data_IF_560658793725
#
_entry.id   IF_560658793725
#
_cell.length_a   1.000
_cell.length_b   1.000
_cell.length_c   1.000
_cell.angle_alpha   90.00
_cell.angle_beta   90.00
_cell.angle_gamma   90.00
#
_symmetry.space_group_name_H-M   'P 1'
#
loop_
_entity.id
_entity.type
_entity.pdbx_description
1 polymer ?
#
# COMPACT_ATOMS: atom_id res chain seq x y z
N UNK A 1 -43.92 26.44 -1.71
CA UNK A 1 -42.71 26.01 -0.81
C UNK A 1 -42.08 25.52 -1.31
N UNK A 2 -40.44 25.85 -2.12
CA UNK A 2 -39.45 24.86 -2.15
C UNK A 2 -38.39 24.07 -1.56
N UNK A 3 -39.00 23.13 -2.40
CA UNK A 3 -38.31 21.87 -0.83
C UNK A 3 -36.89 22.17 -1.07
N UNK A 4 -35.94 21.69 -0.36
CA UNK A 4 -34.71 21.84 -0.03
C UNK A 4 -34.17 20.98 -1.25
N UNK A 5 -32.91 21.06 -1.79
CA UNK A 5 -32.19 19.90 -2.81
C UNK A 5 -31.40 19.04 -1.74
N UNK A 6 -32.30 17.70 -2.19
CA UNK A 6 -31.56 17.21 -1.13
C UNK A 6 -29.43 17.18 -1.45
N UNK A 7 -28.71 17.66 -0.27
CA UNK A 7 -27.29 17.93 -0.64
C UNK A 7 -26.69 16.73 -0.51
N UNK A 8 -26.63 16.05 -2.16
CA UNK A 8 -25.73 15.14 -2.29
C UNK A 8 -24.11 15.03 -2.30
N UNK A 9 -23.69 14.95 -0.70
CA UNK A 9 -22.35 14.95 -0.46
C UNK A 9 -21.71 13.99 -1.88
N UNK A 10 -20.89 14.65 -2.68
CA UNK A 10 -19.91 13.96 -3.35
C UNK A 10 -18.79 13.02 -3.25
N UNK A 11 -18.50 12.80 -2.07
CA UNK A 11 -17.84 11.90 -0.92
C UNK A 11 -18.58 10.60 -1.62
N UNK A 12 -19.89 10.65 -1.64
CA UNK A 12 -20.94 9.37 -1.40
C UNK A 12 -21.62 9.37 -3.45
N UNK A 13 -20.73 8.61 -4.05
CA UNK A 13 -21.22 8.50 -5.54
C UNK A 13 -21.94 7.54 -5.16
N UNK A 14 -23.41 7.83 -5.32
CA UNK A 14 -24.58 7.35 -4.92
C UNK A 14 -25.58 6.89 -6.25
N UNK A 15 -25.02 5.58 -6.84
CA UNK A 15 -25.97 4.69 -7.49
C UNK A 15 -26.83 4.31 -7.32
N UNK A 16 -28.50 4.61 -7.15
CA UNK A 16 -29.62 4.04 -6.39
C UNK A 16 -29.84 2.66 -7.67
N UNK A 17 -29.87 2.30 -7.13
CA UNK A 17 -30.19 0.17 -7.79
C UNK A 17 -31.27 0.17 -6.87
N UNK A 18 -32.70 -0.30 -7.19
CA UNK A 18 -33.98 -0.46 -6.90
C UNK A 18 -34.42 -0.51 -5.85
N UNK A 19 -34.13 1.34 -5.39
CA UNK A 19 -34.18 1.78 -4.82
C UNK A 19 -33.77 1.88 -3.39
N UNK A 20 -32.27 1.47 -3.09
CA UNK A 20 -31.02 1.24 -2.41
C UNK A 20 -29.94 2.33 -2.62
N UNK A 21 -29.86 3.12 -1.86
CA UNK A 21 -28.63 3.88 -2.21
C UNK A 21 -27.71 2.53 -2.10
N UNK A 22 -26.85 1.81 -3.08
CA UNK A 22 -25.43 1.67 -3.34
C UNK A 22 -24.34 2.59 -2.80
N UNK A 23 -23.47 2.46 -2.01
CA UNK A 23 -22.18 3.33 -1.85
C UNK A 23 -21.14 2.15 -2.59
N UNK A 24 -20.40 3.01 -3.43
CA UNK A 24 -19.22 2.53 -4.08
C UNK A 24 -18.28 2.01 -3.20
N UNK A 25 -17.11 1.23 -3.63
CA UNK A 25 -16.39 0.59 -2.61
C UNK A 25 -14.78 1.69 -2.71
N UNK A 26 -13.97 1.85 -1.87
CA UNK A 26 -13.23 2.64 -1.08
C UNK A 26 -11.95 2.63 -2.28
N UNK A 27 -11.98 1.55 -3.18
CA UNK A 27 -10.92 1.38 -4.24
C UNK A 27 -11.45 2.61 -5.64
N UNK A 28 -12.62 2.36 -5.88
CA UNK A 28 -13.46 3.17 -6.72
C UNK A 28 -13.46 5.05 -6.67
N UNK A 29 -14.27 4.94 -4.85
CA UNK A 29 -14.13 6.38 -4.48
C UNK A 29 -12.90 7.16 -4.85
N UNK A 30 -11.58 6.69 -4.18
CA UNK A 30 -10.45 7.25 -4.12
C UNK A 30 -9.03 6.98 -4.96
N UNK A 31 -9.90 6.37 -6.37
CA UNK A 31 -8.70 5.97 -7.60
C UNK A 31 -8.18 7.48 -7.68
N UNK A 32 -8.40 8.39 -8.14
CA UNK A 32 -7.72 9.56 -8.66
C UNK A 32 -6.84 10.27 -7.54
N UNK A 33 -7.14 10.16 -6.15
CA UNK A 33 -6.33 10.32 -5.24
C UNK A 33 -5.19 9.59 -4.66
N UNK A 34 -5.69 8.34 -4.64
CA UNK A 34 -4.34 7.10 -4.66
C UNK A 34 -3.18 7.35 -5.64
N UNK A 35 -3.41 7.69 -7.19
CA UNK A 35 -2.95 8.17 -8.46
C UNK A 35 -1.67 9.26 -8.16
N UNK A 36 -2.36 10.39 -7.17
CA UNK A 36 -1.63 11.38 -7.16
C UNK A 36 -0.64 11.33 -5.97
N UNK A 37 -1.54 10.50 -4.61
CA UNK A 37 -0.53 10.11 -3.93
C UNK A 37 0.49 9.25 -4.06
N UNK A 38 0.63 8.47 -5.05
CA UNK A 38 1.62 7.69 -5.21
C UNK A 38 2.72 8.23 -6.10
N UNK A 39 2.53 9.30 -6.91
CA UNK A 39 3.04 10.08 -7.99
C UNK A 39 3.87 11.18 -6.73
N UNK A 40 3.68 11.48 -5.35
CA UNK A 40 4.32 12.10 -4.26
C UNK A 40 5.64 11.88 -3.97
N UNK A 41 6.40 13.03 -3.93
CA UNK A 41 7.62 12.25 -3.72
C UNK A 41 8.26 13.23 -2.28
N UNK A 42 8.96 12.27 -1.25
CA UNK A 42 9.49 12.04 0.11
C UNK A 42 10.53 13.13 0.10
N UNK A 43 10.36 14.62 0.11
CA UNK A 43 11.65 15.67 0.11
C UNK A 43 12.88 15.27 1.07
N UNK A 44 12.29 14.84 2.25
CA UNK A 44 12.91 14.60 3.52
C UNK A 44 13.72 12.95 3.23
N UNK A 45 13.58 12.33 1.83
CA UNK A 45 14.26 11.27 1.79
C UNK A 45 14.88 11.01 0.40
N UNK A 46 15.25 12.28 -0.27
CA UNK A 46 16.15 12.60 -1.36
C UNK A 46 15.15 12.31 -2.96
N UNK A 47 13.76 12.67 -2.68
CA UNK A 47 12.62 13.01 -3.46
C UNK A 47 12.41 11.36 -3.68
N UNK A 48 12.46 10.49 -3.16
CA UNK A 48 12.01 9.40 -3.17
C UNK A 48 10.57 9.37 -3.19
N UNK A 49 9.64 8.24 -4.22
CA UNK A 49 8.25 8.51 -4.29
C UNK A 49 7.74 7.63 -3.21
N UNK A 50 6.68 8.31 -2.56
CA UNK A 50 5.65 7.43 -1.66
C UNK A 50 5.56 6.00 -1.71
N UNK A 51 5.29 5.73 -2.88
CA UNK A 51 4.69 4.73 -3.23
C UNK A 51 5.73 3.30 -2.77
N UNK A 52 7.33 3.97 -2.83
CA UNK A 52 8.36 3.04 -2.60
C UNK A 52 8.37 3.04 -0.66
N UNK A 53 7.69 3.76 -0.28
CA UNK A 53 7.80 3.81 1.54
C UNK A 53 7.37 2.97 1.99
N UNK A 54 7.91 2.43 2.68
CA UNK A 54 7.57 1.10 3.61
C UNK A 54 6.90 1.48 5.44
N UNK A 55 5.56 1.87 5.59
CA UNK A 55 5.30 2.36 6.58
C UNK A 55 5.42 2.29 8.29
N UNK A 56 5.87 0.60 7.76
CA UNK A 56 5.97 -0.59 9.29
C UNK A 56 7.52 -0.95 9.28
N UNK A 57 8.36 -0.33 8.23
CA UNK A 57 9.91 -1.12 8.57
C UNK A 57 10.56 0.14 9.00
N UNK A 58 10.46 1.55 8.21
CA UNK A 58 10.91 2.98 8.29
C UNK A 58 10.69 3.42 9.77
N UNK A 59 11.95 4.11 10.00
CA UNK A 59 11.95 5.00 11.34
C UNK A 59 10.38 5.52 11.15
N UNK A 60 9.96 5.62 12.92
CA UNK A 60 8.89 5.93 13.16
C UNK A 60 8.49 7.82 13.07
N UNK A 61 9.55 8.29 12.87
CA UNK A 61 9.64 9.65 12.45
C UNK A 61 8.77 10.06 11.37
N UNK A 62 9.67 9.01 10.41
CA UNK A 62 9.20 9.39 8.90
C UNK A 62 7.91 8.65 8.69
N UNK A 63 7.68 7.16 9.39
CA UNK A 63 6.34 7.01 9.36
C UNK A 63 5.17 8.29 9.73
N UNK A 64 5.82 8.64 10.42
CA UNK A 64 4.47 10.00 10.86
C UNK A 64 4.31 10.98 10.23
N UNK A 65 5.36 11.27 9.45
CA UNK A 65 5.58 12.06 8.72
C UNK A 65 4.88 11.71 7.06
N UNK A 66 4.81 10.88 6.48
CA UNK A 66 4.48 10.33 5.93
C UNK A 66 2.35 10.22 5.73
N UNK A 67 2.43 9.06 7.24
CA UNK A 67 1.19 9.89 7.40
C UNK A 67 0.22 11.12 7.79
N UNK A 68 1.28 11.57 7.96
CA UNK A 68 0.67 13.35 7.76
C UNK A 68 0.40 14.02 6.69
N UNK A 69 1.57 13.69 5.47
CA UNK A 69 1.64 13.73 3.93
C UNK A 69 0.23 13.24 3.61
N UNK A 70 -0.13 11.80 3.87
CA UNK A 70 -1.20 11.23 3.31
C UNK A 70 -2.54 12.03 3.72
N UNK A 71 -2.74 12.28 5.12
CA UNK A 71 -3.61 12.94 5.81
C UNK A 71 -4.30 14.35 4.82
N UNK A 72 -3.07 15.45 4.67
CA UNK A 72 -2.81 16.44 4.26
C UNK A 72 -3.63 16.62 2.92
N UNK A 73 -3.23 15.31 2.16
CA UNK A 73 -3.84 15.33 0.80
C UNK A 73 -5.02 14.62 0.72
N UNK A 74 -5.41 13.70 1.70
CA UNK A 74 -7.18 13.20 1.36
C UNK A 74 -7.83 14.51 2.06
N UNK A 75 -7.41 15.50 3.16
CA UNK A 75 -7.81 16.72 3.01
C UNK A 75 -8.32 17.46 2.25
N UNK A 76 -7.88 17.48 1.47
CA UNK A 76 -7.64 18.25 0.29
C UNK A 76 -8.23 17.75 -0.54
N UNK A 77 -8.32 16.84 -0.58
CA UNK A 77 -8.97 16.12 -2.00
C UNK A 77 -10.78 16.36 -1.45
N UNK A 78 -10.72 16.25 0.12
CA UNK A 78 -12.44 16.16 0.73
C UNK A 78 -12.47 17.35 0.39
N UNK A 79 -11.58 18.62 0.99
CA UNK A 79 -12.61 19.82 1.27
C UNK A 79 -12.55 20.62 -0.63
N UNK A 80 -11.88 20.48 -1.36
CA UNK A 80 -12.22 20.26 -3.42
C UNK A 80 -13.35 19.66 -3.45
N UNK A 81 -13.74 18.40 -3.03
CA UNK A 81 -15.08 17.51 -3.55
C UNK A 81 -16.27 18.24 -2.68
N UNK A 82 -16.36 18.98 -1.16
CA UNK A 82 -17.26 19.31 -0.43
C UNK A 82 -17.29 21.00 -1.01
N UNK A 83 -16.58 21.66 -1.60
CA UNK A 83 -16.33 23.16 -1.97
C UNK A 83 -17.97 22.86 -1.74
N UNK A 84 -18.27 24.24 -1.00
CA UNK A 84 -20.18 25.00 -0.98
C UNK A 84 -21.25 23.95 -0.66
N UNK A 85 -20.72 22.56 0.16
CA UNK A 85 -21.47 22.13 1.01
C UNK A 85 -21.74 22.94 2.53
N UNK A 86 -23.17 22.49 3.29
CA UNK A 86 -23.71 23.49 4.50
C UNK A 86 -22.30 22.77 5.38
N UNK A 87 -21.44 23.66 6.39
CA UNK A 87 -20.70 22.97 7.15
C UNK A 87 -21.04 22.40 8.61
N UNK A 88 -22.14 22.29 8.70
CA UNK A 88 -22.68 22.19 10.22
C UNK A 88 -23.49 21.06 10.27
N UNK A 89 -23.85 20.21 9.99
CA UNK A 89 -24.70 19.36 10.01
C UNK A 89 -24.37 17.57 10.25
N UNK A 90 -22.74 17.81 9.50
CA UNK A 90 -22.25 16.60 9.47
C UNK A 90 -20.86 16.11 10.02
N UNK A 91 -20.35 16.92 10.79
CA UNK A 91 -18.71 17.15 11.40
C UNK A 91 -18.09 15.48 11.58
N UNK A 92 -19.09 15.24 12.55
CA UNK A 92 -18.46 13.77 13.07
C UNK A 92 -18.07 12.82 12.04
N UNK A 93 -19.81 12.24 11.02
CA UNK A 93 -19.59 11.91 9.92
C UNK A 93 -18.42 11.90 9.09
N UNK A 94 -17.99 13.21 8.92
CA UNK A 94 -17.04 13.59 7.80
C UNK A 94 -15.72 13.22 8.37
N UNK A 95 -15.58 13.38 9.77
CA UNK A 95 -14.01 12.79 10.57
C UNK A 95 -14.36 11.52 10.92
N UNK A 96 -14.94 10.92 10.84
CA UNK A 96 -14.85 9.51 11.07
C UNK A 96 -14.78 8.56 9.13
N UNK A 97 -15.46 9.42 8.24
CA UNK A 97 -14.68 9.11 6.95
C UNK A 97 -13.55 9.84 6.67
N UNK A 98 -12.82 10.59 6.74
CA UNK A 98 -11.50 11.29 6.73
C UNK A 98 -10.26 9.95 7.39
N UNK A 99 -10.77 9.39 8.50
CA UNK A 99 -10.08 8.78 9.45
C UNK A 99 -10.02 7.21 8.30
N UNK A 100 -11.26 6.94 7.55
CA UNK A 100 -11.20 5.65 6.99
C UNK A 100 -10.26 5.75 5.55
N UNK A 101 -10.45 6.75 5.01
CA UNK A 101 -10.27 7.20 4.26
C UNK A 101 -8.47 7.19 3.94
N UNK A 102 -7.42 7.93 4.62
CA UNK A 102 -6.73 7.87 5.06
C UNK A 102 -5.54 6.40 5.43
N UNK A 103 -6.41 6.11 6.84
CA UNK A 103 -6.05 4.55 7.01
C UNK A 103 -5.97 3.50 5.48
N UNK A 104 -7.26 3.51 4.71
CA UNK A 104 -7.20 3.19 3.19
C UNK A 104 -6.11 3.32 2.41
N UNK A 105 -5.52 4.71 2.53
CA UNK A 105 -4.80 5.23 1.40
C UNK A 105 -3.26 4.59 2.39
N UNK A 106 -3.60 4.72 3.26
CA UNK A 106 -1.82 4.48 4.01
C UNK A 106 -1.68 2.55 3.77
N UNK A 107 -2.76 1.42 3.78
CA UNK A 107 -2.95 0.20 3.48
C UNK A 107 -2.77 0.33 1.79
N UNK A 108 -3.06 0.73 0.89
CA UNK A 108 -3.16 0.70 -0.27
C UNK A 108 -1.62 1.32 -0.62
N UNK A 109 -1.13 2.01 -0.22
CA UNK A 109 0.50 2.32 -0.61
C UNK A 109 1.45 1.29 0.18
N UNK A 110 0.67 1.02 1.08
CA UNK A 110 1.56 -0.96 1.14
C UNK A 110 1.44 -2.13 0.29
N UNK A 111 0.05 -2.38 -0.49
CA UNK A 111 -0.33 -3.13 -0.61
C UNK A 111 -0.49 -3.14 -2.57
N UNK A 112 -1.10 -2.11 -3.27
CA UNK A 112 -1.69 -2.50 -4.77
C UNK A 112 -1.05 -1.02 -5.47
N UNK A 113 -0.33 -1.69 -6.46
CA UNK A 113 0.61 -0.23 -7.43
C UNK A 113 -0.22 -0.74 -8.57
N UNK A 114 -0.28 0.29 -9.00
CA UNK A 114 -1.75 1.18 -9.53
C UNK A 114 -0.86 1.48 -11.29
N UNK A 115 0.50 1.16 -11.80
CA UNK A 115 1.13 1.38 -12.99
C UNK A 115 1.90 0.24 -13.11
N UNK A 116 1.00 -0.30 -14.17
CA UNK A 116 1.59 -1.27 -15.09
C UNK A 116 2.98 -0.87 -15.04
N UNK A 117 4.03 -2.49 -15.47
CA UNK A 117 5.19 -2.64 -15.82
C UNK A 117 6.12 -1.42 -15.00
N UNK A 118 6.09 -1.04 -13.67
CA UNK A 118 6.51 -0.38 -13.10
C UNK A 118 6.82 -1.36 -11.48
N UNK A 119 8.03 -1.99 -11.43
CA UNK A 119 8.54 -2.72 -10.05
C UNK A 119 8.67 -1.54 -8.87
N UNK A 120 8.01 -1.48 -7.88
CA UNK A 120 9.03 -1.08 -6.93
C UNK A 120 10.43 -0.97 -6.75
N UNK A 121 11.16 -0.14 -6.31
CA UNK A 121 12.65 -0.18 -6.13
C UNK A 121 13.16 -1.26 -5.66
N UNK A 122 14.64 -1.34 -6.08
CA UNK A 122 15.47 -2.60 -5.39
C UNK A 122 15.54 -2.74 -3.89
N UNK A 123 15.64 -3.61 -3.40
CA UNK A 123 15.13 -3.91 -2.22
C UNK A 123 14.27 -3.52 -1.04
N UNK A 124 12.75 -3.76 -1.78
CA UNK A 124 11.31 -3.43 -1.40
C UNK A 124 10.96 -4.66 -0.36
N UNK A 125 10.66 -4.52 0.88
CA UNK A 125 10.05 -5.67 1.48
C UNK A 125 8.56 -5.77 1.35
N UNK A 126 8.62 -6.22 -0.24
CA UNK A 126 7.29 -6.58 -0.85
C UNK A 126 7.89 -7.92 -1.91
N UNK A 127 6.91 -8.89 -1.93
CA UNK A 127 7.00 -9.86 -3.14
C UNK A 127 5.81 -9.07 -4.09
N UNK A 128 6.11 -9.70 -5.38
CA UNK A 128 5.19 -9.51 -7.05
C UNK A 128 4.17 -10.70 -6.69
N UNK A 129 2.77 -10.57 -6.56
CA UNK A 129 1.93 -11.58 -6.88
C UNK A 129 1.10 -11.42 -7.52
N UNK A 130 0.36 -12.48 -8.25
CA UNK A 130 -0.48 -12.66 -8.85
C UNK A 130 -2.17 -12.80 -7.52
N UNK A 131 -3.05 -11.57 -7.85
CA UNK A 131 -4.28 -12.00 -6.95
C UNK A 131 -5.34 -12.90 -7.99
N UNK A 132 -5.24 -14.11 -7.44
CA UNK A 132 -6.06 -15.11 -8.28
C UNK A 132 -7.79 -14.79 -8.92
N UNK A 133 -8.21 -13.82 -7.59
CA UNK A 133 -9.47 -13.87 -8.18
C UNK A 133 -9.48 -12.20 -9.02
N UNK A 134 -8.77 -11.59 -9.25
CA UNK A 134 -9.04 -10.39 -9.91
C UNK A 134 -7.83 -10.44 -11.05
N UNK A 135 -6.85 -11.15 -11.03
CA UNK A 135 -5.50 -11.38 -11.85
C UNK A 135 -5.03 -9.73 -11.75
N UNK A 136 -4.90 -8.87 -11.30
CA UNK A 136 -4.40 -7.85 -10.36
C UNK A 136 -3.53 -8.15 -10.17
N UNK A 137 -1.91 -7.16 -10.34
CA UNK A 137 -0.47 -7.25 -9.56
C UNK A 137 -0.69 -6.90 -8.24
N UNK A 138 -0.62 -7.26 -7.26
CA UNK A 138 -0.57 -7.23 -5.90
C UNK A 138 0.69 -7.25 -5.47
N UNK A 139 1.42 -6.61 -4.49
CA UNK A 139 2.85 -6.49 -3.24
C UNK A 139 2.00 -6.97 -1.88
N UNK A 140 2.26 -8.12 -1.98
CA UNK A 140 2.28 -8.74 -0.69
C UNK A 140 3.83 -8.28 0.35
N UNK A 141 3.70 -8.25 1.19
CA UNK A 141 4.91 -7.54 2.21
C UNK A 141 5.11 -9.32 2.59
N UNK A 142 6.67 -8.94 2.04
CA UNK A 142 7.70 -9.92 2.79
C UNK A 142 7.60 -10.51 3.95
N UNK A 143 7.25 -11.65 4.31
CA UNK A 143 7.55 -12.04 6.00
C UNK A 143 8.83 -11.48 6.34
N UNK A 144 8.83 -11.46 7.72
CA UNK A 144 10.12 -10.89 8.42
C UNK A 144 9.70 -11.97 9.69
N UNK A 145 10.89 -12.37 10.11
CA UNK A 145 11.12 -13.24 11.56
C UNK A 145 12.19 -12.36 12.20
N UNK A 146 12.18 -12.40 13.55
CA UNK A 146 13.12 -11.64 14.44
C UNK A 146 13.80 -12.20 15.02
N UNK A 147 14.50 -13.69 14.91
CA UNK A 147 15.30 -14.57 15.03
C UNK A 147 15.80 -15.59 13.65
N UNK A 148 17.34 -15.84 13.61
CA UNK A 148 17.43 -16.24 12.68
C UNK A 148 16.63 -17.80 12.89
N UNK A 149 16.37 -18.25 14.21
CA UNK A 149 15.86 -19.85 14.58
C UNK A 149 14.46 -20.09 13.71
N UNK A 150 13.86 -18.67 13.97
CA UNK A 150 12.47 -18.45 13.55
C UNK A 150 12.73 -18.53 11.84
N UNK A 151 13.15 -17.87 11.41
CA UNK A 151 13.21 -18.12 10.00
C UNK A 151 13.78 -19.03 9.21
N UNK A 152 14.59 -19.93 9.92
CA UNK A 152 14.94 -21.37 9.59
C UNK A 152 13.75 -22.68 9.97
N UNK A 153 13.40 -22.55 11.10
CA UNK A 153 11.84 -23.05 11.00
C UNK A 153 10.96 -22.43 10.11
N UNK A 154 10.76 -21.61 9.65
CA UNK A 154 9.86 -20.97 8.83
C UNK A 154 10.09 -21.80 7.07
N UNK A 155 11.47 -22.00 7.47
CA UNK A 155 12.09 -22.51 5.95
C UNK A 155 11.36 -24.51 5.79
N UNK A 156 11.69 -24.65 7.06
CA UNK A 156 11.11 -26.18 6.88
C UNK A 156 9.49 -26.32 7.11
N UNK A 157 8.90 -25.26 7.59
CA UNK A 157 7.63 -25.43 7.09
C UNK A 157 7.01 -25.11 5.37
N UNK A 158 7.59 -24.20 5.01
CA UNK A 158 7.62 -23.63 3.70
C UNK A 158 7.94 -25.46 2.77
N UNK A 159 8.87 -25.92 3.19
CA UNK A 159 9.58 -26.93 1.94
C UNK A 159 8.54 -28.13 2.25
N UNK A 160 7.60 -28.18 3.67
CA UNK A 160 6.75 -29.40 3.91
C UNK A 160 4.98 -28.42 3.27
N UNK A 161 5.45 -27.44 2.95
CA UNK A 161 3.77 -27.25 2.63
C UNK A 161 3.63 -26.34 1.10
N UNK A 162 4.94 -26.72 0.64
CA UNK A 162 4.94 -26.14 -0.94
C UNK A 162 5.87 -27.45 -1.63
N UNK A 163 5.89 -28.53 -1.47
CA UNK A 163 7.14 -29.24 -2.49
C UNK A 163 6.98 -29.43 -3.55
N UNK A 164 6.45 -28.77 -4.57
CA UNK A 164 6.52 -28.15 -6.17
C UNK A 164 7.57 -27.16 -5.80
N UNK A 165 8.19 -26.04 -4.84
CA UNK A 165 9.04 -25.34 -5.20
C UNK A 165 10.36 -25.98 -4.73
N UNK A 166 11.16 -26.42 -5.80
CA UNK A 166 12.56 -27.33 -5.79
C UNK A 166 13.78 -26.43 -5.09
N UNK A 167 13.46 -25.37 -5.01
CA UNK A 167 14.78 -24.34 -5.03
C UNK A 167 14.88 -24.13 -3.45
N UNK A 168 16.82 -24.65 -3.34
CA UNK A 168 16.98 -23.85 -1.96
C UNK A 168 17.18 -22.59 -1.43
N UNK A 169 15.97 -22.61 -0.30
CA UNK A 169 15.95 -21.64 0.29
C UNK A 169 16.61 -21.38 1.41
N UNK A 170 17.15 -20.16 2.17
CA UNK A 170 17.68 -19.52 2.99
C UNK A 170 17.41 -18.26 3.78
N UNK A 171 17.86 -18.15 4.74
CA UNK A 171 17.65 -17.20 5.73
C UNK A 171 18.51 -16.51 5.70
N UNK A 172 18.38 -15.01 5.34
CA UNK A 172 19.10 -13.87 5.17
C UNK A 172 18.53 -12.38 6.20
N UNK A 173 19.42 -11.59 6.59
CA UNK A 173 19.19 -10.68 7.39
C UNK A 173 18.88 -9.28 6.27
N UNK A 174 18.04 -8.84 6.38
CA UNK A 174 17.95 -7.65 5.08
C UNK A 174 19.12 -6.34 5.74
N UNK A 175 19.69 -5.77 4.68
CA UNK A 175 19.89 -4.85 5.11
C UNK A 175 19.73 -3.38 5.17
N UNK A 176 18.26 -3.10 5.24
CA UNK A 176 17.29 -2.11 5.30
C UNK A 176 16.68 -2.30 6.77
N UNK A 177 15.98 -3.42 7.24
CA UNK A 177 15.22 -3.38 8.13
C UNK A 177 15.81 -3.87 9.02
N UNK A 178 17.20 -4.70 9.00
CA UNK A 178 17.83 -5.73 9.98
C UNK A 178 17.08 -6.92 10.36
N UNK A 179 15.65 -6.72 10.06
CA UNK A 179 15.38 -8.24 10.43
C UNK A 179 15.65 -9.72 9.38
N UNK A 180 15.12 -11.11 9.57
CA UNK A 180 15.15 -11.83 9.24
C UNK A 180 14.19 -12.43 8.28
N UNK A 181 14.85 -12.72 6.86
CA UNK A 181 13.66 -12.81 5.72
C UNK A 181 14.27 -14.58 5.47
N UNK A 182 13.11 -15.40 4.91
CA UNK A 182 13.25 -16.64 3.82
C UNK A 182 13.37 -15.81 2.27
N UNK A 183 14.07 -16.69 1.21
CA UNK A 183 14.93 -16.86 -0.08
C UNK A 183 15.51 -17.40 -0.66
N UNK A 184 14.81 -17.36 -1.70
CA UNK A 184 16.25 -18.62 -2.64
C UNK A 184 17.58 -18.49 -2.67
N UNK A 185 18.28 -18.98 -2.68
CA UNK A 185 19.73 -18.78 -2.65
C UNK A 185 20.27 -18.22 -4.24
N UNK A 186 20.17 -17.47 -4.51
CA UNK A 186 20.87 -16.80 -6.03
C UNK A 186 22.19 -17.99 -6.25
N UNK A 187 22.39 -18.89 -7.07
CA UNK A 187 23.32 -18.98 -7.73
C UNK A 187 24.09 -18.13 -8.17
N UNK A 188 25.52 -17.42 -7.51
CA UNK A 188 26.23 -16.18 -7.75
C UNK A 188 26.85 -17.05 -9.44
N UNK A 189 26.70 -16.77 -10.06
CA UNK A 189 27.37 -16.97 -11.84
C UNK A 189 28.91 -16.40 -11.14
N UNK A 190 29.53 -17.20 -10.83
CA UNK A 190 31.08 -16.59 -11.11
C UNK A 190 31.65 -16.26 -12.34
N UNK A 191 31.87 -14.92 -12.78
CA UNK A 191 32.07 -14.54 -14.15
C UNK A 191 33.90 -15.31 -13.62
N UNK A 192 33.99 -16.29 -13.99
CA UNK A 192 35.67 -16.01 -14.66
C UNK A 192 35.84 -15.10 -15.34
N UNK A 193 36.77 -13.87 -14.73
CA UNK A 193 37.89 -13.57 -14.99
C UNK A 193 38.93 -14.09 -16.19
N UNK A 194 38.37 -14.13 -17.27
CA UNK A 194 39.38 -14.59 -18.20
C UNK A 194 40.30 -13.63 -18.51
N UNK A 195 41.71 -13.77 -17.90
CA UNK A 195 42.94 -12.75 -18.32
C UNK A 195 43.31 -13.39 -19.29
N UNK A 196 42.95 -12.27 -20.41
CA UNK A 196 43.85 -12.03 -21.51
C UNK A 196 45.14 -11.57 -21.33
#
# INVERSE_FOLDING_TARGET
>A
MVMPKATVNVCMVTKKKNGRILFEGQSVRFKAETHRIFGERLKFRDGMLLRNFDIETENANDSRKVRRIVEKRMCQAYHRQNKGLCKDEQSNSNRYWMHRATSYQLHNIGQVEHVKNVSRGLSTHYKKEYDPLTGEIVFKKKMTYQTREEALEAIKTWNITHPEDSGNMQAYQCSKCHKWHIGHKVQSIELKVVEV
#
